data_IF_572516783548
#
_entry.id   IF_572516783548
#
_cell.length_a   1.000
_cell.length_b   1.000
_cell.length_c   1.000
_cell.angle_alpha   90.00
_cell.angle_beta   90.00
_cell.angle_gamma   90.00
#
_symmetry.space_group_name_H-M   'P 1'
#
loop_
_entity.id
_entity.type
_entity.pdbx_description
1 polymer ?
#
# COMPACT_ATOMS: atom_id res chain seq x y z
N UNK A 1 13.43 1.62 8.69
CA UNK A 1 13.83 0.83 9.35
C UNK A 1 13.28 -0.65 8.64
N UNK A 2 13.49 -1.68 8.32
CA UNK A 2 13.26 -2.97 7.49
C UNK A 2 12.57 -4.29 8.17
N UNK A 3 11.64 -4.51 7.50
CA UNK A 3 11.16 -6.06 8.17
C UNK A 3 12.27 -6.87 8.53
N UNK A 4 12.14 -7.37 9.62
CA UNK A 4 13.21 -8.99 9.87
C UNK A 4 12.99 -9.85 9.35
N UNK A 5 11.77 -10.45 8.59
CA UNK A 5 11.70 -11.31 7.43
C UNK A 5 10.29 -10.26 5.67
N UNK A 6 10.96 -10.27 5.11
CA UNK A 6 10.48 -9.98 3.51
C UNK A 6 9.28 -11.01 3.50
N UNK A 7 9.70 -12.05 3.53
CA UNK A 7 8.91 -13.10 2.84
C UNK A 7 7.28 -13.21 3.75
N UNK A 8 7.33 -12.63 4.67
CA UNK A 8 6.10 -12.81 5.45
C UNK A 8 4.94 -12.41 4.99
N UNK A 9 5.00 -10.99 4.37
CA UNK A 9 4.25 -10.12 3.18
C UNK A 9 4.70 -9.32 1.74
N UNK A 10 5.62 -10.32 1.35
CA UNK A 10 6.30 -10.38 -0.02
C UNK A 10 7.40 -9.16 0.41
N UNK A 11 8.11 -9.17 -1.06
CA UNK A 11 8.97 -8.20 -0.98
C UNK A 11 8.48 -6.78 -1.13
N UNK A 12 9.87 -5.95 -0.71
CA UNK A 12 9.45 -4.54 -0.97
C UNK A 12 8.63 -3.76 -2.10
N UNK A 13 7.56 -2.57 -2.21
CA UNK A 13 7.42 -2.50 -1.03
C UNK A 13 6.23 -3.03 0.01
N UNK A 14 5.79 -4.52 -0.35
CA UNK A 14 4.75 -5.02 0.22
C UNK A 14 4.91 -5.25 1.85
N UNK A 15 6.22 -5.50 2.12
CA UNK A 15 6.89 -5.62 3.32
C UNK A 15 6.83 -4.55 4.28
N UNK A 16 6.78 -3.42 3.95
CA UNK A 16 6.93 -1.88 4.59
C UNK A 16 8.16 -1.93 5.05
N UNK A 17 8.10 -0.41 5.15
CA UNK A 17 9.30 0.46 5.46
C UNK A 17 8.99 1.66 5.96
N UNK A 18 9.65 1.70 7.07
CA UNK A 18 9.74 2.63 8.23
C UNK A 18 10.40 3.98 8.06
N UNK A 19 10.67 5.37 7.77
CA UNK A 19 11.64 5.95 7.46
C UNK A 19 11.68 7.02 8.64
N UNK A 20 12.30 6.95 9.82
CA UNK A 20 12.16 7.76 10.83
C UNK A 20 12.57 8.95 11.07
N UNK A 21 13.88 9.34 9.43
CA UNK A 21 14.75 10.15 9.81
C UNK A 21 15.09 10.19 8.14
N UNK A 22 14.90 11.20 7.10
CA UNK A 22 16.02 11.36 6.02
C UNK A 22 15.76 13.10 6.13
N UNK A 23 17.32 13.30 5.89
CA UNK A 23 17.36 14.77 5.18
C UNK A 23 18.24 14.59 3.76
N UNK A 24 18.14 15.77 3.11
CA UNK A 24 19.14 15.56 1.95
C UNK A 24 19.65 16.68 2.20
N UNK A 25 21.11 16.27 1.48
CA UNK A 25 22.14 17.41 2.14
C UNK A 25 22.22 18.66 1.04
N UNK A 26 20.93 18.85 0.19
CA UNK A 26 20.53 20.09 -1.14
C UNK A 26 19.77 20.86 0.03
N UNK A 27 19.21 20.53 1.05
CA UNK A 27 18.04 20.96 1.65
C UNK A 27 17.96 20.53 2.78
N UNK A 28 18.97 20.59 3.26
CA UNK A 28 19.61 20.39 5.15
C UNK A 28 18.20 20.94 6.14
N UNK A 29 17.40 22.51 5.63
CA UNK A 29 16.16 22.76 6.84
C UNK A 29 14.88 21.83 6.34
N UNK A 30 15.31 20.79 5.87
CA UNK A 30 13.54 19.97 5.19
C UNK A 30 14.20 18.60 5.83
N UNK A 31 13.16 18.04 7.04
CA UNK A 31 13.24 16.70 7.48
C UNK A 31 12.00 15.82 7.19
N UNK A 32 11.85 14.45 6.78
CA UNK A 32 10.93 13.63 6.40
C UNK A 32 10.89 12.82 7.32
N UNK A 33 9.56 12.22 7.64
CA UNK A 33 9.15 10.92 8.13
C UNK A 33 8.41 10.00 6.97
N UNK A 34 8.53 8.46 6.51
CA UNK A 34 7.88 8.34 5.17
C UNK A 34 7.44 6.85 6.26
N UNK A 35 6.22 6.04 5.54
CA UNK A 35 5.99 4.99 5.62
C UNK A 35 6.05 4.31 3.63
N UNK A 36 7.03 3.33 3.53
CA UNK A 36 6.87 2.47 2.20
C UNK A 36 5.61 1.29 2.59
N UNK A 37 4.62 0.95 1.54
CA UNK A 37 3.74 -0.06 1.66
C UNK A 37 3.11 -0.66 0.60
N UNK A 38 2.42 -1.85 0.53
CA UNK A 38 1.53 -1.79 -0.17
C UNK A 38 1.89 -2.43 -1.77
N UNK A 39 1.12 -2.80 -2.68
CA UNK A 39 1.36 -3.18 -4.03
C UNK A 39 -0.52 -3.20 -4.60
N UNK A 40 -0.26 -2.00 -5.66
CA UNK A 40 0.70 -1.31 -5.73
C UNK A 40 1.09 -0.18 -4.70
N UNK A 41 2.96 0.33 -5.27
CA UNK A 41 3.52 0.80 -3.97
C UNK A 41 2.90 2.23 -3.85
N UNK A 42 2.80 2.41 -2.29
CA UNK A 42 2.21 3.40 -2.52
C UNK A 42 2.75 4.00 -0.54
N UNK A 43 2.93 5.21 -0.57
CA UNK A 43 3.66 5.80 0.69
C UNK A 43 2.64 6.80 1.29
N UNK A 44 3.31 7.38 3.08
CA UNK A 44 2.81 8.50 3.54
C UNK A 44 4.22 8.98 4.21
N UNK A 45 4.26 10.14 3.77
CA UNK A 45 5.44 11.00 4.14
C UNK A 45 4.56 12.21 4.35
N UNK A 46 5.21 12.58 5.75
CA UNK A 46 5.27 13.93 6.33
C UNK A 46 6.48 14.70 6.68
N UNK A 47 6.43 16.23 6.06
CA UNK A 47 7.43 17.04 6.36
C UNK A 47 7.81 17.87 7.71
N UNK A 48 9.06 17.87 8.54
CA UNK A 48 9.29 19.52 8.92
C UNK A 48 10.10 20.38 8.52
N UNK A 49 10.16 21.17 8.26
CA UNK A 49 10.71 22.29 7.32
C UNK A 49 11.14 23.46 8.95
N UNK A 50 12.35 23.86 8.76
CA UNK A 50 12.65 24.85 9.96
C UNK A 50 13.52 25.91 8.98
N UNK A 51 13.87 26.89 9.92
CA UNK A 51 14.17 28.46 9.53
C UNK A 51 15.65 27.55 8.73
N UNK A 52 16.38 27.90 7.54
CA UNK A 52 17.56 27.84 6.98
C UNK A 52 18.84 28.43 8.30
N UNK A 53 18.50 28.68 9.01
CA UNK A 53 19.53 29.25 10.05
C UNK A 53 19.38 27.96 11.24
N UNK A 54 18.63 27.36 11.28
CA UNK A 54 18.45 26.38 12.27
C UNK A 54 18.22 24.66 11.42
N UNK A 55 19.30 24.70 11.02
CA UNK A 55 18.99 23.52 9.81
C UNK A 55 19.45 21.75 10.33
N UNK A 56 19.01 21.27 10.20
CA UNK A 56 19.22 19.55 10.39
C UNK A 56 20.98 19.40 10.36
N UNK A 57 21.90 19.76 9.54
CA UNK A 57 23.24 20.08 10.08
C UNK A 57 24.18 20.41 10.53
N UNK A 58 23.70 21.25 11.24
CA UNK A 58 24.30 22.06 12.09
C UNK A 58 24.26 21.89 13.64
N UNK A 59 24.03 21.19 14.05
CA UNK A 59 23.43 20.39 15.26
C UNK A 59 22.55 19.24 15.63
N UNK A 60 22.71 18.24 16.89
CA UNK A 60 22.12 17.37 16.70
C UNK A 60 20.44 17.49 17.39
N UNK A 61 19.96 16.96 16.52
CA UNK A 61 18.77 16.62 16.62
C UNK A 61 17.88 15.55 17.28
N UNK A 62 16.79 15.31 17.87
CA UNK A 62 15.99 13.91 18.61
C UNK A 62 15.04 13.51 17.49
N UNK A 63 15.41 12.42 16.36
CA UNK A 63 14.10 11.92 15.87
C UNK A 63 13.86 10.84 16.44
N UNK A 64 12.53 10.84 16.40
CA UNK A 64 11.33 9.71 16.97
C UNK A 64 10.54 9.38 16.60
N UNK A 65 9.79 7.86 16.43
CA UNK A 65 8.94 7.80 15.82
C UNK A 65 8.11 6.19 16.83
N UNK A 66 6.96 6.82 17.17
CA UNK A 66 6.16 5.93 18.02
C UNK A 66 5.65 5.45 17.19
N UNK A 67 5.84 3.83 16.99
CA UNK A 67 5.35 2.62 16.30
C UNK A 67 4.73 2.07 17.49
N UNK A 68 3.04 1.81 17.10
CA UNK A 68 1.82 1.23 17.64
C UNK A 68 1.23 0.52 16.78
N UNK A 69 0.01 -0.43 16.87
CA UNK A 69 -0.29 -1.27 16.10
C UNK A 69 -1.45 -0.05 15.63
N UNK A 70 -1.68 -0.21 14.42
CA UNK A 70 -2.29 0.84 13.50
C UNK A 70 -1.91 2.24 13.55
N UNK A 71 -1.17 2.66 14.27
CA UNK A 71 -0.83 4.16 13.97
C UNK A 71 0.75 3.85 14.37
N UNK A 72 1.22 4.74 13.25
CA UNK A 72 3.08 5.46 13.84
C UNK A 72 2.90 6.80 13.57
N UNK A 73 3.58 7.47 14.50
CA UNK A 73 3.43 8.88 14.49
C UNK A 73 5.37 9.27 15.10
N UNK A 74 5.45 11.11 13.87
CA UNK A 74 7.14 11.03 13.72
C UNK A 74 6.98 12.47 14.69
N UNK A 75 8.21 12.27 15.06
CA UNK A 75 8.82 13.51 16.11
C UNK A 75 10.56 14.08 15.64
N UNK A 76 10.29 15.74 15.90
CA UNK A 76 11.67 15.66 15.96
C UNK A 76 12.14 17.15 16.98
N UNK A 77 12.65 16.60 17.83
CA UNK A 77 13.12 17.24 19.01
C UNK A 77 11.36 17.33 20.04
N UNK A 78 10.56 16.47 20.09
CA UNK A 78 9.75 16.05 20.74
C UNK A 78 8.66 16.68 20.16
N UNK A 79 8.61 17.37 19.08
CA UNK A 79 7.35 18.22 18.33
C UNK A 79 7.53 17.20 17.40
N UNK A 80 5.59 16.69 17.41
CA UNK A 80 4.95 15.93 16.28
C UNK A 80 4.59 16.91 14.85
N UNK A 81 5.16 16.06 14.00
CA UNK A 81 4.97 16.32 12.61
C UNK A 81 4.44 15.69 11.50
N UNK A 82 3.96 14.01 11.73
CA UNK A 82 3.42 13.39 11.08
C UNK A 82 3.11 12.12 11.97
N UNK A 83 1.67 12.13 11.39
CA UNK A 83 1.07 11.06 11.78
C UNK A 83 0.03 9.76 10.87
N UNK A 84 0.05 8.46 10.79
CA UNK A 84 -0.09 8.20 9.80
C UNK A 84 -1.07 6.93 10.09
N UNK A 85 -2.22 6.07 9.87
CA UNK A 85 -2.67 4.99 10.33
C UNK A 85 -3.53 4.28 9.37
N UNK A 86 -3.59 4.80 7.99
CA UNK A 86 -4.19 4.14 7.10
C UNK A 86 -2.88 3.44 6.03
N UNK A 87 -3.11 2.49 5.79
CA UNK A 87 -1.85 1.82 5.00
C UNK A 87 -2.53 0.48 4.76
N UNK A 88 -1.90 -0.11 3.96
CA UNK A 88 -2.56 -1.82 3.41
C UNK A 88 -1.18 -2.47 3.26
N UNK A 89 -1.05 -3.89 2.69
CA UNK A 89 0.04 -4.66 2.05
C UNK A 89 -0.81 -5.42 1.02
N UNK A 90 -0.37 -6.24 0.33
CA UNK A 90 -0.82 -7.35 -0.69
C UNK A 90 0.16 -8.53 -0.81
N UNK A 91 0.11 -9.74 -0.24
CA UNK A 91 0.57 -10.80 0.23
C UNK A 91 0.22 -11.25 -1.69
N UNK A 92 1.71 -11.92 -1.83
CA UNK A 92 1.82 -12.71 -3.12
C UNK A 92 0.41 -13.87 -3.73
N UNK A 93 -0.41 -13.57 -4.60
CA UNK A 93 -1.50 -14.68 -4.69
C UNK A 93 -2.96 -14.69 -3.27
N UNK A 94 -2.92 -14.00 -2.67
CA UNK A 94 -3.95 -13.68 -1.88
C UNK A 94 -4.38 -12.17 -1.85
N UNK A 95 -3.81 -11.35 -2.16
CA UNK A 95 -5.13 -10.00 -2.25
C UNK A 95 -4.36 -9.15 -1.28
N UNK A 96 -5.11 -8.42 -0.69
CA UNK A 96 -5.19 -7.32 0.52
C UNK A 96 -5.11 -8.47 1.76
N UNK A 97 -3.68 -7.59 2.81
CA UNK A 97 -3.57 -8.81 3.67
C UNK A 97 -4.37 -8.06 4.89
N UNK A 98 -4.80 -8.67 6.02
CA UNK A 98 -5.53 -8.01 6.75
C UNK A 98 -4.97 -7.26 7.94
N UNK A 99 -5.44 -5.85 8.01
CA UNK A 99 -4.82 -4.69 8.83
C UNK A 99 -4.35 -4.47 10.10
N UNK A 100 -3.51 -4.89 11.01
CA UNK A 100 -2.63 -3.58 10.84
C UNK A 100 -1.17 -3.86 9.50
N UNK A 101 -1.15 -5.14 9.17
CA UNK A 101 0.29 -5.56 8.31
C UNK A 101 0.38 -4.34 7.51
N UNK A 102 1.33 -4.03 6.80
CA UNK A 102 2.67 -5.00 7.17
C UNK A 102 3.34 -4.21 7.91
N UNK A 103 3.38 -3.47 9.01
CA UNK A 103 3.81 -2.71 10.48
C UNK A 103 3.19 -3.81 11.53
N UNK A 104 3.04 -4.44 11.43
CA UNK A 104 2.78 -5.82 12.61
C UNK A 104 3.31 -6.94 12.84
N UNK A 105 4.53 -7.07 12.32
CA UNK A 105 5.91 -7.59 12.30
C UNK A 105 7.00 -7.24 12.65
N UNK A 106 8.37 -7.50 13.59
CA UNK A 106 9.70 -7.18 14.11
C UNK A 106 10.22 -6.26 12.89
N UNK A 107 10.90 -5.28 12.80
CA UNK A 107 11.92 -4.49 12.20
C UNK A 107 13.19 -4.37 12.56
N UNK A 108 14.29 -4.21 11.90
CA UNK A 108 15.76 -4.01 12.43
C UNK A 108 15.81 -2.38 11.83
N UNK A 109 16.57 -1.74 12.44
CA UNK A 109 17.37 -0.56 12.21
C UNK A 109 18.18 -0.51 11.37
N UNK A 110 18.32 0.72 10.42
CA UNK A 110 19.82 1.30 9.24
C UNK A 110 19.70 2.32 9.90
N UNK A 111 21.11 2.40 10.06
CA UNK A 111 21.68 3.91 10.02
C UNK A 111 22.26 3.78 8.40
N UNK A 112 22.05 4.98 7.83
CA UNK A 112 22.82 5.19 6.53
C UNK A 112 23.13 6.42 6.06
N UNK A 113 24.01 6.70 5.33
CA UNK A 113 24.26 7.78 4.23
C UNK A 113 24.71 7.60 3.26
N UNK A 114 23.40 8.01 2.41
CA UNK A 114 23.39 7.33 0.86
C UNK A 114 23.87 8.21 0.13
N UNK A 115 24.83 7.99 -1.26
CA UNK A 115 25.25 9.37 -1.90
C UNK A 115 24.92 8.72 -3.49
N UNK A 116 24.18 10.38 -4.10
CA UNK A 116 23.17 10.00 -4.49
C UNK A 116 22.25 9.37 -5.36
N UNK A 117 21.01 9.13 -6.17
CA UNK A 117 20.04 8.36 -6.47
C UNK A 117 19.21 9.12 -7.38
N UNK A 118 17.81 8.76 -7.70
CA UNK A 118 16.99 9.31 -8.43
C UNK A 118 16.25 10.47 -8.14
N UNK A 119 15.99 10.70 -6.73
CA UNK A 119 15.65 11.92 -5.64
C UNK A 119 16.38 12.96 -5.20
N UNK A 120 18.00 12.17 -4.87
CA UNK A 120 18.72 13.73 -4.44
C UNK A 120 19.82 13.97 -5.97
N UNK A 121 19.95 12.96 -7.26
CA UNK A 121 20.46 13.51 -8.06
C UNK A 121 21.61 12.64 -7.81
N UNK A 122 22.84 13.22 -8.89
CA UNK A 122 23.95 11.96 -8.48
C UNK A 122 25.35 12.98 -8.05
N UNK A 123 26.45 12.84 -7.77
CA UNK A 123 27.74 13.38 -7.51
C UNK A 123 28.34 13.98 -8.14
N UNK A 124 29.06 14.96 -8.66
CA UNK A 124 29.96 15.74 -9.74
C UNK A 124 31.19 16.01 -9.37
N UNK A 125 32.20 16.11 -9.99
CA UNK A 125 33.37 16.87 -9.65
C UNK A 125 33.48 17.94 -8.94
N UNK A 126 32.07 18.58 -7.93
CA UNK A 126 32.02 19.79 -7.10
C UNK A 126 32.21 18.74 -5.94
N UNK A 127 31.35 17.75 -5.80
CA UNK A 127 31.22 16.96 -4.69
C UNK A 127 32.42 16.72 -3.73
N UNK A 128 32.27 16.97 -2.27
CA UNK A 128 33.17 16.96 -1.95
C UNK A 128 33.21 15.88 -0.96
N UNK A 129 34.00 15.27 -0.49
CA UNK A 129 33.80 13.68 0.49
C UNK A 129 34.46 14.52 1.99
N UNK A 130 35.41 15.34 1.73
CA UNK A 130 36.07 15.70 2.78
C UNK A 130 35.55 16.33 4.11
N UNK A 131 35.34 15.96 5.55
CA UNK A 131 34.67 16.46 6.35
C UNK A 131 33.52 16.55 6.53
N UNK A 132 32.83 15.18 5.53
CA UNK A 132 31.36 15.10 5.78
C UNK A 132 31.24 14.18 6.91
N UNK A 133 30.38 14.08 7.95
CA UNK A 133 29.88 13.67 8.82
C UNK A 133 28.69 13.45 9.16
N UNK A 134 28.09 11.79 9.14
CA UNK A 134 26.90 11.62 9.65
C UNK A 134 26.58 10.70 11.26
N UNK A 135 26.92 12.01 12.29
CA UNK A 135 26.93 11.52 13.59
C UNK A 135 25.94 11.09 14.56
N UNK A 136 25.87 9.78 14.97
CA UNK A 136 24.82 9.73 15.95
C UNK A 136 25.22 9.86 17.37
N UNK A 137 25.11 10.49 18.54
CA UNK A 137 24.88 10.17 19.48
C UNK A 137 24.74 8.67 20.62
N UNK A 138 23.29 8.44 20.42
CA UNK A 138 22.85 7.42 20.99
C UNK A 138 21.78 7.22 19.96
N UNK A 139 21.41 6.16 20.27
CA UNK A 139 20.09 4.92 19.78
C UNK A 139 19.44 4.16 21.17
N UNK A 140 17.90 4.83 21.33
CA UNK A 140 16.99 4.35 22.43
C UNK A 140 15.90 4.05 21.87
N UNK A 141 15.89 2.41 22.22
CA UNK A 141 14.49 2.04 22.28
C UNK A 141 13.27 1.61 23.26
N UNK A 142 12.68 1.36 23.28
CA UNK A 142 11.46 1.71 24.46
C UNK A 142 10.05 0.79 23.80
N UNK A 143 9.76 -0.37 24.89
CA UNK A 143 8.00 -0.74 24.66
C UNK A 143 7.81 -0.74 25.60
N UNK A 144 6.35 -0.68 25.35
CA UNK A 144 5.47 -1.30 26.36
C UNK A 144 5.09 -2.29 27.14
N UNK A 145 4.25 -2.51 27.88
CA UNK A 145 4.48 -3.82 28.90
C UNK A 145 3.30 -4.34 27.79
N UNK A 146 2.70 -4.08 26.98
CA UNK A 146 1.36 -4.58 26.31
C UNK A 146 0.77 -3.29 25.45
N UNK A 147 0.09 -3.74 23.95
CA UNK A 147 -0.31 -2.73 23.35
C UNK A 147 -2.09 -3.53 22.90
N UNK A 148 -2.32 -2.75 22.47
CA UNK A 148 -3.91 -2.87 22.18
C UNK A 148 -3.50 -3.40 20.57
N UNK A 149 -3.96 -4.71 20.29
CA UNK A 149 -3.91 -5.29 19.09
C UNK A 149 -5.22 -5.26 18.10
N UNK A 150 -6.72 -4.90 19.03
CA UNK A 150 -7.96 -5.03 18.54
C UNK A 150 -7.87 -3.64 17.39
N UNK A 151 -6.94 -3.10 16.67
CA UNK A 151 -7.21 -2.10 15.38
C UNK A 151 -8.05 -2.69 14.36
N UNK A 152 -8.97 -1.55 13.66
CA UNK A 152 -9.51 -1.22 12.60
C UNK A 152 -8.50 -0.58 11.87
N UNK A 153 -8.84 -0.80 10.45
CA UNK A 153 -8.52 0.41 9.96
C UNK A 153 -9.55 1.30 9.63
N UNK A 154 -8.93 3.08 9.17
CA UNK A 154 -9.57 3.87 9.09
C UNK A 154 -10.35 3.83 8.38
N UNK A 155 -11.75 4.15 8.14
CA UNK A 155 -12.77 4.47 7.41
C UNK A 155 -12.46 6.09 6.81
N UNK A 156 -11.58 5.96 5.56
CA UNK A 156 -11.07 7.70 4.97
C UNK A 156 -12.54 7.74 4.45
N UNK A 157 -13.61 8.94 4.91
CA UNK A 157 -14.70 9.90 4.00
C UNK A 157 -13.89 10.78 3.12
N UNK A 158 -13.11 10.33 1.76
CA UNK A 158 -13.00 11.21 0.57
C UNK A 158 -14.20 11.82 0.33
N UNK A 159 -14.22 13.30 0.60
CA UNK A 159 -15.51 14.12 0.09
C UNK A 159 -14.68 14.43 -1.32
N UNK A 160 -15.31 13.65 -2.58
CA UNK A 160 -15.65 14.31 -4.10
C UNK A 160 -16.54 15.45 -4.11
N UNK A 161 -16.08 16.60 -4.91
CA UNK A 161 -16.18 17.54 -5.68
C UNK A 161 -17.11 17.08 -6.42
N UNK A 162 -17.79 18.31 -6.62
CA UNK A 162 -19.34 18.00 -7.96
C UNK A 162 -18.15 18.34 -9.33
N UNK A 163 -19.05 17.95 -10.26
CA UNK A 163 -18.30 18.52 -11.56
C UNK A 163 -18.83 20.36 -11.88
N UNK A 164 -18.79 20.83 -12.86
CA UNK A 164 -18.90 22.21 -13.03
C UNK A 164 -20.32 21.95 -13.93
N UNK A 165 -21.49 22.86 -13.99
CA UNK A 165 -22.56 22.70 -14.71
C UNK A 165 -22.64 21.98 -16.24
N UNK A 166 -21.96 21.93 -16.99
CA UNK A 166 -21.25 21.29 -17.96
C UNK A 166 -20.50 19.66 -17.61
N UNK A 167 -20.71 19.25 -16.76
CA UNK A 167 -20.31 17.96 -15.88
C UNK A 167 -18.63 18.06 -16.39
N UNK A 168 -17.70 19.12 -16.42
CA UNK A 168 -16.61 19.01 -16.59
C UNK A 168 -15.94 19.13 -15.10
N UNK A 169 -14.68 18.77 -14.93
CA UNK A 169 -13.97 18.48 -13.54
C UNK A 169 -12.69 19.42 -13.88
N UNK A 170 -12.25 19.68 -15.25
CA UNK A 170 -11.57 20.83 -15.40
C UNK A 170 -12.09 22.34 -14.88
N UNK A 171 -11.01 22.95 -14.19
CA UNK A 171 -11.23 24.20 -13.90
C UNK A 171 -10.50 25.18 -15.35
N UNK A 172 -10.76 25.78 -15.74
CA UNK A 172 -10.43 26.62 -16.81
C UNK A 172 -9.85 26.10 -17.80
N UNK A 173 -10.35 25.02 -18.49
CA UNK A 173 -10.29 24.16 -19.58
C UNK A 173 -10.08 24.62 -20.61
N UNK A 174 -11.16 25.78 -20.99
CA UNK A 174 -11.15 26.55 -22.19
C UNK A 174 -10.16 27.75 -22.07
N UNK A 175 -9.20 27.65 -21.16
CA UNK A 175 -8.56 29.22 -21.21
C UNK A 175 -8.81 30.40 -21.63
N UNK A 176 -10.19 30.14 -20.88
CA UNK A 176 -10.62 31.84 -21.00
C UNK A 176 -10.50 32.49 -19.70
N UNK A 177 -9.57 32.43 -18.90
CA UNK A 177 -9.01 33.26 -17.88
C UNK A 177 -7.59 33.32 -18.05
N UNK A 178 -7.30 33.94 -17.44
CA UNK A 178 -5.59 34.52 -17.07
C UNK A 178 -5.18 33.86 -16.23
N UNK A 179 -4.04 33.02 -15.81
CA UNK A 179 -3.63 32.68 -14.54
C UNK A 179 -2.50 32.53 -14.16
N UNK A 180 -1.95 32.87 -13.44
CA UNK A 180 -0.53 32.59 -12.25
C UNK A 180 -0.03 30.76 -12.69
N UNK A 181 0.64 30.52 -13.24
CA UNK A 181 0.93 29.39 -13.70
C UNK A 181 1.93 28.36 -12.36
N UNK A 182 2.58 29.34 -11.56
CA UNK A 182 3.44 29.33 -10.71
C UNK A 182 2.78 28.92 -9.28
N UNK A 183 1.72 28.67 -9.08
CA UNK A 183 0.66 28.61 -8.17
C UNK A 183 -0.21 27.46 -8.41
N UNK A 184 -0.66 26.31 -7.41
CA UNK A 184 -1.61 25.27 -7.28
C UNK A 184 -2.84 25.42 -7.88
N UNK A 185 -3.59 26.77 -8.04
CA UNK A 185 -4.74 27.47 -7.74
C UNK A 185 -6.19 26.03 -8.91
N UNK A 186 -5.75 26.33 -10.11
CA UNK A 186 -6.24 25.50 -11.65
C UNK A 186 -4.86 24.98 -12.27
N UNK A 187 -4.30 25.61 -13.11
CA UNK A 187 -2.76 24.97 -14.00
C UNK A 187 -1.61 25.44 -13.47
N UNK A 188 -0.96 24.46 -13.29
CA UNK A 188 0.45 24.87 -12.89
C UNK A 188 1.52 24.60 -14.03
N UNK A 189 2.60 25.34 -14.32
CA UNK A 189 3.70 24.82 -15.30
C UNK A 189 5.08 24.62 -14.56
N UNK A 190 5.31 23.32 -14.46
CA UNK A 190 6.57 22.82 -13.84
C UNK A 190 8.01 22.34 -14.54
N UNK A 191 8.98 22.94 -14.21
CA UNK A 191 10.23 22.20 -14.84
C UNK A 191 10.77 21.42 -13.62
N UNK A 192 11.83 20.39 -14.41
CA UNK A 192 12.70 19.38 -13.38
C UNK A 192 13.73 19.20 -14.50
N UNK A 193 14.93 18.64 -13.71
CA UNK A 193 15.70 17.61 -14.39
C UNK A 193 16.22 18.48 -15.73
N UNK A 194 17.28 19.26 -15.53
CA UNK A 194 17.17 19.85 -16.60
C UNK A 194 16.50 20.69 -17.85
N UNK A 195 15.23 20.26 -17.81
CA UNK A 195 14.27 20.73 -18.27
C UNK A 195 14.12 22.46 -18.34
N UNK A 196 13.43 23.06 -19.89
CA UNK A 196 13.33 24.76 -19.20
C UNK A 196 12.64 25.55 -20.18
N UNK A 197 11.72 25.83 -20.33
CA UNK A 197 10.30 26.27 -21.23
C UNK A 197 9.84 27.39 -19.86
N UNK A 198 8.49 27.88 -20.99
CA UNK A 198 7.26 28.30 -20.20
C UNK A 198 6.12 28.29 -20.75
N UNK A 199 5.18 28.13 -19.98
CA UNK A 199 3.27 28.49 -20.29
C UNK A 199 3.10 29.79 -20.25
N UNK A 200 1.83 29.88 -21.32
CA UNK A 200 1.13 31.51 -21.33
C UNK A 200 -0.15 30.98 -21.30
N UNK A 201 -0.79 31.36 -21.75
CA UNK A 201 -2.80 31.19 -21.92
C UNK A 201 -2.66 32.55 -23.11
N UNK A 202 -3.09 32.58 -24.22
CA UNK A 202 -3.08 33.47 -25.31
C UNK A 202 -4.09 32.85 -26.05
N UNK A 203 -5.53 33.92 -26.49
CA UNK A 203 -6.10 33.24 -27.11
C UNK A 203 -7.34 32.23 -27.25
N UNK A 204 -7.70 32.17 -25.53
CA UNK A 204 -8.34 30.68 -25.22
C UNK A 204 -6.87 29.23 -25.63
N UNK A 205 -5.71 29.87 -25.79
CA UNK A 205 -5.05 28.63 -25.58
C UNK A 205 -4.06 28.19 -24.80
N UNK A 206 -3.29 27.14 -24.25
CA UNK A 206 -2.47 27.15 -23.71
C UNK A 206 -1.32 26.80 -24.36
N UNK A 207 -0.31 27.84 -24.44
CA UNK A 207 1.08 27.71 -25.78
C UNK A 207 2.29 27.43 -24.28
N UNK A 208 3.10 26.36 -24.67
CA UNK A 208 4.03 25.66 -24.22
C UNK A 208 5.42 25.36 -25.30
N UNK A 209 5.90 26.50 -24.62
CA UNK A 209 7.32 26.38 -25.53
C UNK A 209 8.31 26.08 -24.85
N UNK A 210 9.03 25.42 -25.03
CA UNK A 210 9.97 24.76 -24.80
C UNK A 210 11.52 24.95 -25.02
N UNK A 211 12.59 24.97 -24.55
CA UNK A 211 13.96 25.52 -24.55
C UNK A 211 14.96 24.63 -24.12
N UNK A 212 15.06 23.79 -23.36
CA UNK A 212 15.43 22.34 -22.88
C UNK A 212 14.67 21.61 -22.78
N UNK A 213 14.61 20.04 -22.94
CA UNK A 213 13.52 19.21 -22.81
C UNK A 213 13.81 18.18 -21.86
N UNK A 214 15.12 18.55 -21.29
CA UNK A 214 15.23 17.64 -19.91
C UNK A 214 15.78 16.15 -20.31
N UNK A 215 15.50 15.47 -19.36
CA UNK A 215 16.31 13.93 -19.24
C UNK A 215 15.14 12.72 -19.06
N UNK A 216 13.74 13.29 -18.54
CA UNK A 216 12.62 12.42 -18.25
C UNK A 216 11.23 12.66 -19.13
N UNK A 217 10.52 12.77 -19.35
CA UNK A 217 9.53 12.41 -19.82
C UNK A 217 8.04 14.07 -18.89
N UNK A 218 8.81 13.89 -17.34
CA UNK A 218 7.73 15.04 -16.94
C UNK A 218 8.87 16.24 -16.40
N UNK A 219 9.75 16.49 -17.26
CA UNK A 219 10.77 17.45 -17.25
C UNK A 219 10.18 18.77 -17.49
N UNK A 220 9.26 18.41 -18.26
CA UNK A 220 8.47 19.29 -18.57
C UNK A 220 7.06 19.01 -18.44
N UNK A 221 6.14 19.54 -17.44
CA UNK A 221 4.83 19.43 -17.43
C UNK A 221 4.19 20.38 -17.35
N UNK A 222 2.57 20.86 -17.88
CA UNK A 222 1.35 21.09 -17.67
C UNK A 222 0.47 20.39 -16.85
N UNK A 223 0.40 21.00 -15.33
CA UNK A 223 -0.55 19.92 -14.55
C UNK A 223 -1.63 20.80 -14.03
N UNK A 224 -2.75 19.89 -13.94
CA UNK A 224 -4.09 20.74 -13.18
C UNK A 224 -4.17 19.87 -11.94
N UNK A 225 -4.13 20.21 -10.82
CA UNK A 225 -4.51 19.02 -9.22
C UNK A 225 -5.59 19.22 -8.88
N UNK A 226 -6.12 18.38 -8.26
CA UNK A 226 -7.69 18.26 -7.28
C UNK A 226 -9.15 18.02 -8.66
N UNK A 227 -8.25 17.15 -9.53
CA UNK A 227 -9.39 16.00 -10.34
C UNK A 227 -9.85 15.01 -9.02
N UNK A 228 -11.25 15.06 -8.80
CA UNK A 228 -11.87 13.87 -8.30
C UNK A 228 -12.42 12.99 -9.31
N UNK A 229 -11.86 11.76 -8.70
CA UNK A 229 -11.90 10.09 -8.72
C UNK A 229 -12.34 9.48 -8.20
N UNK A 230 -13.61 8.95 -8.60
CA UNK A 230 -14.11 7.36 -7.58
C UNK A 230 -13.92 6.53 -8.06
N UNK A 231 -14.00 5.44 -7.64
CA UNK A 231 -13.60 4.20 -7.53
C UNK A 231 -14.91 3.66 -8.44
N UNK A 232 -14.64 2.93 -9.41
CA UNK A 232 -15.48 2.33 -10.70
C UNK A 232 -15.78 3.39 -11.34
N UNK A 233 -15.32 4.49 -11.50
CA UNK A 233 -16.14 5.67 -12.23
C UNK A 233 -14.87 5.31 -13.53
N UNK A 234 -15.98 5.59 -14.83
CA UNK A 234 -15.97 5.52 -16.11
C UNK A 234 -15.57 7.58 -16.62
N UNK A 235 -14.09 7.51 -16.43
CA UNK A 235 -14.07 8.73 -17.11
C UNK A 235 -13.71 8.99 -18.36
N UNK A 236 -13.94 10.44 -19.21
CA UNK A 236 -13.65 10.73 -20.79
C UNK A 236 -13.09 11.84 -20.53
N UNK A 237 -11.98 11.74 -20.80
CA UNK A 237 -10.74 12.54 -21.43
C UNK A 237 -10.80 13.62 -23.05
N UNK A 238 -11.06 14.39 -22.28
CA UNK A 238 -11.32 15.23 -24.14
C UNK A 238 -10.51 16.61 -24.11
N UNK A 239 -9.83 16.84 -25.32
CA UNK A 239 -8.36 18.14 -25.39
C UNK A 239 -8.40 18.54 -26.87
N UNK A 240 -8.29 19.41 -27.41
CA UNK A 240 -7.97 19.85 -28.62
C UNK A 240 -6.78 20.16 -28.55
N UNK A 241 -5.14 19.88 -29.29
CA UNK A 241 -4.21 20.24 -29.57
C UNK A 241 -3.62 19.58 -30.58
N UNK A 242 -2.60 20.54 -30.68
CA UNK A 242 -1.32 20.72 -31.98
C UNK A 242 -0.30 21.03 -31.47
N UNK A 243 0.97 21.25 -32.77
CA UNK A 243 2.34 21.45 -32.50
C UNK A 243 2.44 22.45 -33.62
N UNK A 244 3.42 23.36 -33.28
CA UNK A 244 4.12 24.31 -34.64
C UNK A 244 5.03 23.28 -35.46
N UNK A 245 5.61 21.92 -34.70
CA UNK A 245 6.02 20.85 -35.91
C UNK A 245 5.61 19.88 -35.33
N UNK A 246 5.29 18.77 -36.10
CA UNK A 246 5.05 17.31 -35.32
C UNK A 246 5.62 16.50 -34.43
N UNK A 247 5.18 16.41 -33.59
CA UNK A 247 5.92 15.50 -31.89
C UNK A 247 4.84 15.28 -31.54
N UNK A 248 5.57 14.64 -29.96
CA UNK A 248 4.56 13.68 -29.40
C UNK A 248 4.54 14.45 -27.90
N UNK A 249 4.01 14.00 -27.11
CA UNK A 249 3.82 14.64 -25.72
C UNK A 249 3.00 13.11 -24.84
N UNK A 250 3.06 13.27 -24.07
CA UNK A 250 2.71 12.30 -22.63
C UNK A 250 1.40 12.84 -21.88
N UNK A 251 0.41 12.19 -21.90
CA UNK A 251 -0.59 12.75 -21.36
C UNK A 251 -1.53 11.42 -20.06
N UNK A 252 -1.76 11.85 -18.97
CA UNK A 252 -2.08 10.93 -18.00
C UNK A 252 -2.53 11.55 -16.55
N UNK A 253 -3.22 10.85 -15.73
CA UNK A 253 -3.56 10.71 -14.60
C UNK A 253 -3.23 10.29 -13.52
N UNK A 254 -2.37 10.96 -12.89
CA UNK A 254 -1.78 10.38 -11.31
C UNK A 254 -2.44 10.66 -9.92
N UNK A 255 -2.08 10.00 -9.07
CA UNK A 255 -2.66 10.48 -7.56
C UNK A 255 -1.08 11.05 -6.89
N UNK A 256 -1.00 12.19 -6.85
CA UNK A 256 0.02 12.91 -6.36
C UNK A 256 0.15 12.51 -4.58
N UNK A 257 -0.98 12.30 -4.10
CA UNK A 257 -1.11 11.83 -2.51
C UNK A 257 -0.46 10.06 -2.41
N UNK A 258 -0.77 9.19 -3.55
CA UNK A 258 -0.18 7.80 -3.78
C UNK A 258 0.94 7.92 -4.58
N UNK A 259 1.62 8.30 -4.37
CA UNK A 259 3.07 8.39 -5.03
C UNK A 259 3.24 7.97 -6.71
N UNK A 260 2.44 8.92 -7.02
CA UNK A 260 2.01 9.46 -8.32
C UNK A 260 1.12 8.21 -9.36
N UNK A 261 0.85 7.37 -8.73
CA UNK A 261 0.14 5.81 -8.73
C UNK A 261 -0.96 6.52 -10.30
N UNK A 262 -0.45 5.92 -11.11
CA UNK A 262 -1.11 6.33 -12.75
C UNK A 262 -2.92 5.75 -12.79
N UNK A 263 -3.74 6.29 -12.26
CA UNK A 263 -5.15 6.16 -12.75
C UNK A 263 -5.46 6.32 -14.25
N UNK A 264 -5.28 6.90 -14.55
CA UNK A 264 -4.97 6.93 -16.25
C UNK A 264 -3.52 6.48 -16.88
N UNK A 265 -2.86 5.50 -17.41
CA UNK A 265 -1.60 5.13 -17.42
C UNK A 265 -1.21 6.73 -19.21
N UNK A 266 0.21 6.62 -18.88
CA UNK A 266 0.81 7.21 -19.55
C UNK A 266 0.62 6.93 -20.89
N UNK A 267 0.16 8.15 -21.78
CA UNK A 267 -0.39 7.74 -22.85
C UNK A 267 0.17 8.63 -24.03
N UNK A 268 0.48 7.95 -24.88
CA UNK A 268 1.32 8.83 -26.31
C UNK A 268 0.44 9.78 -27.33
N UNK A 269 0.41 11.15 -26.83
CA UNK A 269 0.15 11.74 -27.97
C UNK A 269 0.92 12.23 -29.00
N UNK A 270 -0.22 11.85 -30.44
CA UNK A 270 0.77 12.61 -31.70
C UNK A 270 0.30 13.69 -32.36
N UNK A 271 1.10 15.09 -32.28
CA UNK A 271 0.75 16.05 -32.22
C UNK A 271 0.77 16.31 -34.16
N UNK A 272 -0.01 16.38 -34.41
CA UNK A 272 -0.02 17.21 -36.20
C UNK A 272 0.22 18.93 -36.03
N UNK A 273 0.39 19.47 -37.08
CA UNK A 273 0.69 21.02 -37.20
C UNK A 273 -1.17 21.17 -37.23
N UNK A 274 -1.75 20.73 -37.18
CA UNK A 274 -3.26 21.21 -37.08
C UNK A 274 -4.14 20.66 -36.10
N UNK A 275 -5.15 21.73 -36.00
CA UNK A 275 -5.42 21.56 -34.30
C UNK A 275 -6.48 20.28 -34.26
N UNK A 276 -6.32 19.47 -33.23
CA UNK A 276 -6.92 17.82 -33.91
C UNK A 276 -7.95 17.60 -32.12
N UNK A 277 -9.21 17.26 -31.95
CA UNK A 277 -9.55 16.71 -30.88
C UNK A 277 -9.56 15.27 -30.50
N UNK A 278 -8.31 15.09 -29.37
CA UNK A 278 -8.10 13.62 -28.78
C UNK A 278 -8.94 13.26 -27.95
N UNK A 279 -9.68 11.82 -27.90
CA UNK A 279 -10.37 11.64 -26.98
C UNK A 279 -9.92 10.06 -26.36
N UNK A 280 -10.11 10.19 -24.72
CA UNK A 280 -9.50 8.78 -24.36
C UNK A 280 -10.75 8.66 -23.24
N UNK A 281 -10.22 7.18 -22.94
CA UNK A 281 -11.70 6.62 -21.44
C UNK A 281 -10.45 6.16 -20.81
N UNK A 282 -10.94 5.75 -19.71
CA UNK A 282 -10.42 5.04 -18.58
C UNK A 282 -11.34 5.04 -17.59
N UNK A 283 -11.65 3.79 -16.88
CA UNK A 283 -11.70 3.24 -15.48
C UNK A 283 -10.59 3.37 -14.16
N UNK A 284 -11.35 4.43 -13.36
CA UNK A 284 -10.64 4.91 -11.89
C UNK A 284 -10.79 2.92 -11.29
N UNK A 285 -9.69 2.51 -11.42
CA UNK A 285 -9.96 0.59 -10.23
C UNK A 285 -9.06 1.21 -9.14
N UNK A 286 -8.35 2.60 -8.74
CA UNK A 286 -8.00 2.85 -7.36
C UNK A 286 -8.84 2.91 -6.45
N UNK A 287 -8.79 3.78 -5.09
CA UNK A 287 -9.27 3.73 -4.22
C UNK A 287 -10.03 5.26 -4.49
N UNK A 288 -11.01 5.86 -4.10
CA UNK A 288 -11.73 6.91 -4.33
C UNK A 288 -10.42 8.39 -4.03
N UNK A 289 -10.15 9.03 -4.81
CA UNK A 289 -8.99 10.45 -4.25
C UNK A 289 -9.42 11.73 -5.42
N UNK A 290 -9.00 12.62 -4.24
CA UNK A 290 -10.10 14.20 -4.61
C UNK A 290 -9.05 14.83 -5.07
N UNK A 291 -8.10 14.13 -5.33
CA UNK A 291 -6.39 15.33 -5.18
C UNK A 291 -6.02 14.44 -6.70
N UNK A 292 -6.51 13.41 -7.86
CA UNK A 292 -6.07 13.08 -8.88
C UNK A 292 -5.63 14.54 -9.28
N UNK A 293 -4.46 14.26 -10.63
CA UNK A 293 -3.86 15.28 -11.24
C UNK A 293 -3.75 14.95 -12.40
N UNK A 294 -4.51 15.75 -13.51
CA UNK A 294 -3.67 15.93 -15.19
C UNK A 294 -2.77 16.19 -14.99
N UNK A 295 -2.02 15.31 -15.69
CA UNK A 295 -0.72 15.57 -16.53
C UNK A 295 -0.58 15.96 -18.07
N UNK A 296 0.29 16.73 -18.67
CA UNK A 296 0.68 17.00 -19.78
C UNK A 296 2.23 17.30 -19.34
N UNK A 297 2.72 15.89 -19.90
CA UNK A 297 4.16 15.86 -20.11
C UNK A 297 5.09 15.88 -21.64
N UNK A 298 6.02 17.01 -21.62
CA UNK A 298 6.52 17.56 -22.94
C UNK A 298 7.89 17.45 -22.80
N UNK A 299 8.46 16.42 -21.82
CA UNK A 299 10.07 16.88 -21.82
C UNK A 299 10.56 15.70 -22.29
N UNK A 300 11.63 15.11 -22.31
CA UNK A 300 12.51 14.17 -23.32
C UNK A 300 11.59 13.45 -24.71
N UNK A 301 11.19 14.55 -25.08
CA UNK A 301 11.24 14.60 -26.47
C UNK A 301 11.83 14.91 -27.31
N UNK A 302 11.26 14.81 -28.78
CA UNK A 302 12.72 14.88 -30.12
C UNK A 302 12.67 16.50 -30.37
N UNK A 303 11.36 17.00 -30.31
CA UNK A 303 11.35 18.41 -30.99
C UNK A 303 10.95 18.97 -29.55
N UNK A 304 11.32 20.16 -30.14
CA UNK A 304 11.45 21.27 -28.79
C UNK A 304 10.08 22.51 -29.35
N UNK A 305 9.30 22.30 -30.23
CA UNK A 305 8.12 22.75 -31.25
C UNK A 305 7.18 23.07 -30.07
N UNK A 306 6.60 24.46 -30.37
CA UNK A 306 5.50 25.04 -29.27
C UNK A 306 4.38 23.68 -29.63
N UNK A 307 3.61 23.49 -27.82
CA UNK A 307 2.82 22.82 -28.15
C UNK A 307 1.24 23.96 -27.58
N UNK A 308 0.26 23.74 -28.18
CA UNK A 308 -0.93 24.43 -28.16
C UNK A 308 -2.25 23.39 -27.69
N UNK A 309 -2.48 23.84 -26.61
CA UNK A 309 -3.75 23.05 -25.71
C UNK A 309 -4.78 24.29 -25.67
N UNK A 310 -6.35 23.31 -25.74
CA UNK A 310 -7.57 23.72 -25.78
C UNK A 310 -8.80 23.39 -25.59
N UNK A 311 -9.49 23.30 -24.86
CA UNK A 311 -10.66 22.32 -24.86
C UNK A 311 -10.53 21.01 -23.82
N UNK A 312 -9.65 21.52 -22.60
CA UNK A 312 -9.81 20.42 -21.93
C UNK A 312 -10.45 19.99 -21.13
N UNK A 313 -10.90 18.84 -20.93
CA UNK A 313 -12.13 18.34 -20.37
C UNK A 313 -12.17 17.08 -19.63
N UNK A 314 -12.48 16.94 -18.75
CA UNK A 314 -12.58 15.20 -18.14
C UNK A 314 -13.90 15.35 -17.65
N UNK A 315 -14.99 14.43 -18.18
CA UNK A 315 -16.24 14.02 -17.79
C UNK A 315 -16.29 12.75 -17.12
N UNK A 316 -17.07 12.64 -16.01
CA UNK A 316 -17.58 10.96 -15.28
C UNK A 316 -18.72 10.53 -16.12
N UNK A 317 -18.66 9.22 -17.04
CA UNK A 317 -19.29 9.20 -18.19
C UNK A 317 -20.09 7.61 -17.73
N UNK A 318 -19.92 7.21 -16.64
CA UNK A 318 -20.17 5.93 -16.43
C UNK A 318 -19.43 5.57 -14.70
N UNK A 319 -20.22 4.53 -14.06
CA UNK A 319 -20.14 3.84 -12.96
C UNK A 319 -20.15 2.85 -12.94
N UNK A 320 -19.24 1.56 -12.72
CA UNK A 320 -19.59 0.52 -12.44
C UNK A 320 -18.53 0.29 -11.31
N UNK A 321 -19.60 -0.69 -10.04
CA UNK A 321 -18.79 -1.18 -8.91
C UNK A 321 -17.77 -2.42 -9.05
N UNK A 322 -16.69 -2.01 -8.91
CA UNK A 322 -15.52 -2.85 -8.54
C UNK A 322 -15.73 -3.75 -7.58
N UNK A 323 -16.08 -4.69 -7.84
CA UNK A 323 -15.75 -6.15 -6.73
C UNK A 323 -14.27 -6.49 -6.33
N UNK A 324 -14.32 -6.09 -4.98
CA UNK A 324 -13.22 -7.07 -4.42
C UNK A 324 -13.27 -8.46 -5.17
N UNK A 325 -12.01 -9.31 -5.51
CA UNK A 325 -11.85 -10.57 -5.70
C UNK A 325 -11.38 -11.29 -3.97
N UNK A 326 -12.00 -11.47 -3.40
CA UNK A 326 -12.31 -11.69 -2.21
C UNK A 326 -11.85 -13.45 -2.16
N UNK A 327 -11.71 -14.06 -3.55
CA UNK A 327 -11.58 -15.92 -3.71
C UNK A 327 -10.20 -16.06 -2.93
N UNK A 328 -10.29 -16.90 -2.25
CA UNK A 328 -8.58 -16.71 -1.58
C UNK A 328 -7.66 -17.99 -2.63
N UNK A 329 -6.72 -17.49 -2.46
CA UNK A 329 -5.78 -18.70 -3.27
C UNK A 329 -5.02 -19.36 -2.83
N UNK A 330 -4.09 -20.22 -3.06
CA UNK A 330 -3.03 -20.80 -2.54
C UNK A 330 -1.74 -19.98 -2.09
N UNK A 331 -1.64 -19.77 -0.90
CA UNK A 331 -0.53 -18.86 -0.36
C UNK A 331 1.01 -19.30 -1.29
N UNK A 332 1.99 -18.53 -0.75
CA UNK A 332 3.20 -18.72 -1.81
C UNK A 332 4.25 -20.03 -1.19
N UNK A 333 4.36 -20.25 0.22
CA UNK A 333 4.41 -21.37 0.70
C UNK A 333 3.61 -22.59 0.56
N UNK A 334 2.36 -22.71 -0.42
CA UNK A 334 1.94 -23.59 -0.42
C UNK A 334 0.86 -24.27 0.18
N UNK A 335 0.56 -23.50 1.78
CA UNK A 335 -0.25 -23.42 2.53
C UNK A 335 -1.68 -22.95 1.74
N UNK A 336 -2.85 -23.35 2.51
CA UNK A 336 -4.06 -23.27 1.52
C UNK A 336 -4.97 -22.64 3.15
N UNK A 337 -4.80 -22.90 4.56
CA UNK A 337 -5.39 -22.09 5.27
C UNK A 337 -4.53 -20.50 5.83
N UNK A 338 -4.82 -19.64 5.25
CA UNK A 338 -4.82 -18.57 5.81
C UNK A 338 -4.29 -18.02 7.43
N UNK A 339 -3.29 -17.41 7.81
CA UNK A 339 -2.83 -16.85 9.24
C UNK A 339 -2.88 -18.38 10.41
N UNK A 340 -2.22 -19.02 9.54
CA UNK A 340 -1.85 -20.91 10.44
C UNK A 340 -1.11 -20.71 11.79
N UNK A 341 -0.40 -19.67 11.82
CA UNK A 341 0.56 -19.37 12.89
C UNK A 341 0.19 -18.17 13.94
N UNK A 342 -1.23 -17.19 13.25
CA UNK A 342 -1.82 -16.17 13.98
C UNK A 342 -1.09 -14.45 14.73
N UNK A 343 -0.17 -14.79 13.26
CA UNK A 343 0.65 -13.03 13.54
C UNK A 343 -0.39 -11.98 12.61
N UNK A 344 -1.80 -12.34 12.34
CA UNK A 344 -2.04 -11.27 11.35
C UNK A 344 -3.54 -11.12 11.61
N UNK A 345 -3.91 -9.61 11.37
CA UNK A 345 -4.98 -8.94 11.93
C UNK A 345 -5.50 -8.72 13.37
N UNK A 346 -6.55 -8.07 13.35
CA UNK A 346 -7.18 -7.62 14.55
C UNK A 346 -6.98 -9.30 15.85
N UNK A 347 -6.38 -8.64 17.30
CA UNK A 347 -6.02 -10.03 17.47
C UNK A 347 -5.02 -10.98 17.20
N UNK A 348 -4.64 -10.74 16.42
CA UNK A 348 -3.86 -11.66 15.53
C UNK A 348 -4.51 -13.02 15.08
N UNK A 349 -6.38 -12.69 14.66
CA UNK A 349 -6.91 -13.89 14.83
C UNK A 349 -7.45 -13.25 13.19
N UNK A 350 -6.73 -12.68 12.59
CA UNK A 350 -7.22 -12.28 11.01
C UNK A 350 -7.23 -13.41 10.27
N UNK A 351 -8.52 -13.99 9.08
CA UNK A 351 -9.30 -14.97 8.68
C UNK A 351 -10.16 -16.22 9.30
N UNK A 352 -9.42 -15.81 10.60
CA UNK A 352 -10.45 -16.53 11.32
C UNK A 352 -11.61 -16.28 12.10
N UNK A 353 -12.43 -17.24 11.84
CA UNK A 353 -13.84 -17.63 12.02
C UNK A 353 -13.98 -18.04 13.74
N UNK A 354 -14.38 -17.27 14.58
CA UNK A 354 -14.62 -17.53 15.94
C UNK A 354 -16.14 -17.85 16.25
N UNK A 355 -16.23 -18.48 16.53
CA UNK A 355 -17.77 -19.03 17.16
C UNK A 355 -17.44 -19.51 18.39
N UNK A 356 -18.26 -18.70 19.29
CA UNK A 356 -17.79 -19.33 21.03
C UNK A 356 -19.07 -18.83 21.49
N UNK A 357 -19.91 -19.28 22.72
CA UNK A 357 -20.32 -18.97 24.00
C UNK A 357 -20.02 -17.70 24.51
N UNK A 358 -20.66 -16.55 25.07
CA UNK A 358 -20.37 -15.55 25.88
C UNK A 358 -19.44 -15.95 27.36
N UNK A 359 -19.33 -16.80 28.18
CA UNK A 359 -18.94 -17.25 28.82
C UNK A 359 -17.20 -17.93 28.89
N UNK A 360 -17.24 -18.39 27.21
CA UNK A 360 -15.88 -18.69 26.46
C UNK A 360 -14.81 -17.45 26.06
N UNK A 361 -13.56 -17.81 26.86
CA UNK A 361 -13.00 -16.81 25.66
C UNK A 361 -11.64 -17.43 25.39
N UNK A 362 -11.34 -16.70 24.19
CA UNK A 362 -10.28 -17.34 23.11
C UNK A 362 -9.24 -15.63 23.31
N UNK A 363 -8.19 -16.35 23.00
CA UNK A 363 -6.61 -15.32 23.06
C UNK A 363 -5.97 -15.92 22.36
N UNK A 364 -5.06 -14.65 21.65
CA UNK A 364 -3.77 -15.35 20.53
C UNK A 364 -2.97 -15.34 22.35
N UNK A 365 -1.78 -16.15 22.32
CA UNK A 365 -0.54 -16.17 23.10
C UNK A 365 0.52 -16.59 22.93
N UNK A 366 1.40 -16.18 23.20
CA UNK A 366 2.88 -16.66 22.93
C UNK A 366 3.73 -15.36 22.27
N UNK A 367 5.11 -15.40 22.11
CA UNK A 367 5.82 -14.96 20.72
C UNK A 367 5.80 -15.47 19.87
N UNK A 368 6.26 -14.56 18.63
CA UNK A 368 6.26 -15.40 17.10
C UNK A 368 6.35 -16.35 16.72
N UNK A 369 7.56 -17.18 17.26
CA UNK A 369 7.94 -18.50 17.07
C UNK A 369 6.99 -19.84 17.72
N UNK A 370 5.85 -19.01 18.76
CA UNK A 370 4.97 -20.06 19.63
C UNK A 370 3.59 -19.16 19.61
N UNK A 371 3.37 -18.30 19.18
CA UNK A 371 1.84 -17.95 19.15
C UNK A 371 0.89 -19.04 19.10
N UNK A 372 -0.07 -19.39 19.69
CA UNK A 372 -1.35 -20.07 19.68
C UNK A 372 -2.58 -19.68 19.73
N UNK A 373 -3.47 -20.07 19.05
CA UNK A 373 -5.04 -19.87 19.44
C UNK A 373 -5.08 -20.31 21.47
N UNK A 374 -5.42 -19.94 21.98
CA UNK A 374 -6.12 -20.19 23.53
C UNK A 374 -7.20 -20.15 23.76
N UNK A 375 -8.16 -21.33 23.72
CA UNK A 375 -9.66 -21.59 24.34
C UNK A 375 -9.82 -21.64 25.95
N UNK A 376 -10.34 -21.07 26.52
CA UNK A 376 -10.78 -21.83 27.82
C UNK A 376 -12.80 -21.88 27.66
N UNK A 377 -13.31 -23.20 27.70
CA UNK A 377 -14.83 -23.34 27.71
C UNK A 377 -15.32 -23.52 28.80
N UNK A 378 -16.50 -22.99 29.35
CA UNK A 378 -16.99 -24.04 30.13
C UNK A 378 -17.41 -25.67 29.81
N UNK A 379 -17.63 -26.19 30.51
CA UNK A 379 -17.68 -27.86 30.69
C UNK A 379 -19.31 -28.04 29.60
N UNK A 380 -18.87 -28.63 28.39
CA UNK A 380 -20.71 -29.47 27.82
C UNK A 380 -20.51 -27.85 27.02
N UNK A 381 -19.78 -27.01 26.89
CA UNK A 381 -19.76 -26.20 25.05
C UNK A 381 -18.29 -26.20 24.66
N UNK A 382 -18.80 -25.80 22.95
CA UNK A 382 -17.62 -26.21 22.10
C UNK A 382 -17.61 -24.36 21.33
N UNK A 383 -15.90 -24.44 21.19
CA UNK A 383 -15.48 -23.43 20.69
C UNK A 383 -15.24 -23.45 19.26
N UNK A 384 -15.86 -22.73 18.71
CA UNK A 384 -15.57 -23.15 16.87
C UNK A 384 -14.23 -22.08 16.30
N UNK A 385 -13.08 -22.77 16.17
CA UNK A 385 -12.11 -21.93 15.00
C UNK A 385 -12.24 -22.31 13.71
N UNK A 386 -12.57 -21.64 12.53
CA UNK A 386 -12.97 -22.20 11.30
C UNK A 386 -12.52 -21.18 10.24
N UNK A 387 -12.33 -21.41 9.08
CA UNK A 387 -12.11 -20.74 7.81
C UNK A 387 -12.91 -20.75 6.83
N UNK A 388 -13.60 -20.28 5.96
CA UNK A 388 -14.52 -20.75 4.89
C UNK A 388 -13.59 -20.16 3.62
N UNK A 389 -14.16 -20.82 2.24
CA UNK A 389 -13.68 -20.95 1.05
C UNK A 389 -12.39 -20.56 0.55
N UNK A 390 -11.72 -21.85 1.45
CA UNK A 390 -10.06 -22.41 0.74
C UNK A 390 -9.83 -22.86 -0.41
N UNK A 391 -8.86 -22.26 -0.47
CA UNK A 391 -8.63 -22.48 -2.50
C UNK A 391 -8.52 -24.41 -2.85
N UNK A 392 -8.92 -25.33 -2.27
CA UNK A 392 -9.05 -26.61 -2.40
C UNK A 392 -10.04 -26.94 -3.87
N UNK A 393 -9.24 -27.82 -4.37
CA UNK A 393 -9.71 -28.44 -5.74
C UNK A 393 -10.24 -29.78 -5.41
N UNK A 394 -11.03 -30.01 -6.14
CA UNK A 394 -11.77 -31.37 -6.60
C UNK A 394 -10.38 -32.70 -6.76
N UNK A 395 -11.32 -34.02 -6.26
CA UNK A 395 -10.35 -34.96 -6.58
C UNK A 395 -8.57 -35.09 -6.35
N UNK A 396 -8.41 -33.99 -5.24
CA UNK A 396 -7.17 -33.68 -5.00
C UNK A 396 -6.96 -34.34 -3.78
N UNK A 397 -5.70 -34.88 -3.36
CA UNK A 397 -4.77 -35.21 -1.95
C UNK A 397 -4.21 -34.13 -1.32
N UNK A 398 -5.06 -33.55 -0.29
CA UNK A 398 -4.54 -32.93 0.86
C UNK A 398 -3.91 -33.62 2.04
N UNK A 399 -2.67 -32.61 2.85
CA UNK A 399 -2.56 -32.96 3.78
C UNK A 399 -2.79 -32.13 4.88
N UNK A 400 -3.89 -31.97 5.70
CA UNK A 400 -3.88 -30.91 6.89
C UNK A 400 -2.72 -31.04 8.30
N UNK A 401 -2.23 -30.84 8.43
CA UNK A 401 -0.94 -30.59 9.77
C UNK A 401 -1.47 -29.56 10.49
N UNK A 402 -1.24 -29.71 12.12
CA UNK A 402 -1.26 -28.66 12.93
C UNK A 402 -0.56 -29.03 14.11
N UNK A 403 -0.40 -28.41 15.29
CA UNK A 403 0.29 -28.23 16.51
C UNK A 403 -1.14 -28.05 17.90
N UNK A 404 -1.49 -28.92 18.71
CA UNK A 404 -2.54 -28.83 19.67
C UNK A 404 -1.73 -29.35 21.15
N UNK A 405 -2.47 -28.81 22.07
CA UNK A 405 -2.42 -29.51 23.76
C UNK A 405 -3.63 -29.07 24.37
N UNK A 406 -3.88 -29.62 25.21
CA UNK A 406 -5.10 -29.41 26.07
C UNK A 406 -4.48 -29.52 27.70
N UNK A 407 -4.89 -29.19 28.83
CA UNK A 407 -4.61 -29.01 30.00
C UNK A 407 -5.01 -30.11 30.58
N UNK A 408 -6.27 -31.14 29.93
CA UNK A 408 -6.65 -32.33 30.75
C UNK A 408 -7.11 -33.00 29.27
N UNK A 409 -6.98 -34.62 29.20
CA UNK A 409 -7.51 -34.89 28.13
C UNK A 409 -8.37 -35.05 27.81
N UNK A 410 -8.49 -34.78 26.12
CA UNK A 410 -9.51 -34.80 25.60
C UNK A 410 -9.44 -35.20 23.97
N UNK A 411 -10.77 -35.09 23.21
CA UNK A 411 -10.93 -35.96 21.66
C UNK A 411 -11.40 -34.07 21.52
N UNK A 412 -10.55 -33.69 20.16
CA UNK A 412 -10.94 -32.13 19.52
C UNK A 412 -10.92 -32.79 18.18
N UNK A 413 -12.41 -32.34 17.59
CA UNK A 413 -12.71 -32.84 16.84
C UNK A 413 -12.33 -31.63 14.92
N UNK A 414 -11.85 -31.93 14.19
CA UNK A 414 -11.42 -31.24 13.05
C UNK A 414 -12.19 -31.75 11.71
N UNK A 415 -12.75 -30.96 11.33
CA UNK A 415 -13.93 -30.74 10.17
C UNK A 415 -12.71 -29.63 8.85
N UNK A 416 -12.46 -30.68 7.41
CA UNK A 416 -11.89 -30.35 6.84
C UNK A 416 -12.80 -30.81 5.02
N UNK A 417 -13.39 -30.04 4.45
CA UNK A 417 -13.35 -30.30 2.97
C UNK A 417 -14.77 -31.95 3.34
N UNK A 418 -15.89 -31.22 4.25
CA UNK A 418 -16.45 -32.03 4.32
C UNK A 418 -16.23 -33.43 4.95
N UNK A 419 -15.38 -33.57 5.74
CA UNK A 419 -14.81 -34.77 6.23
C UNK A 419 -14.39 -34.34 7.50
N UNK A 420 -14.49 -35.36 8.48
CA UNK A 420 -14.02 -35.70 10.31
C UNK A 420 -12.95 -36.38 10.19
N UNK A 421 -11.68 -35.43 11.40
CA UNK A 421 -11.08 -36.29 11.70
C UNK A 421 -10.81 -35.78 13.73
N UNK A 422 -10.42 -37.06 14.02
CA UNK A 422 -9.97 -37.08 16.10
C UNK A 422 -8.93 -36.73 15.90
N UNK A 423 -8.01 -35.53 17.04
CA UNK A 423 -7.19 -35.55 17.50
C UNK A 423 -7.41 -36.07 18.88
N UNK A 424 -6.94 -36.57 19.42
CA UNK A 424 -6.59 -37.04 20.55
C UNK A 424 -5.35 -35.96 21.95
N UNK A 425 -5.94 -35.08 22.33
CA UNK A 425 -4.99 -34.04 23.37
C UNK A 425 -4.26 -34.66 24.11
N UNK A 426 -3.63 -34.08 24.33
CA UNK A 426 -2.71 -34.15 25.70
C UNK A 426 -2.49 -33.24 26.76
N UNK A 427 -2.12 -32.85 27.87
CA UNK A 427 -1.15 -31.65 28.09
C UNK A 427 0.19 -31.59 27.77
N UNK A 428 0.82 -32.12 27.06
CA UNK A 428 2.26 -32.01 26.08
C UNK A 428 1.35 -31.82 24.57
N UNK A 429 1.92 -30.71 24.30
CA UNK A 429 2.11 -30.12 22.54
C UNK A 429 3.05 -31.57 21.61
N UNK A 430 1.43 -32.17 21.18
CA UNK A 430 1.68 -32.80 19.88
C UNK A 430 1.34 -32.25 18.62
N UNK A 431 2.00 -32.53 17.49
CA UNK A 431 1.72 -32.50 16.28
C UNK A 431 1.06 -33.30 15.72
N UNK A 432 -0.07 -33.09 15.13
CA UNK A 432 -1.13 -34.11 14.39
C UNK A 432 -1.41 -34.01 12.43
N UNK A 433 -1.13 -34.74 11.57
CA UNK A 433 -1.11 -35.20 10.56
C UNK A 433 -2.32 -36.18 10.20
N UNK A 434 -2.85 -35.35 8.96
CA UNK A 434 -4.35 -35.84 8.56
C UNK A 434 -4.42 -35.89 7.25
N UNK A 435 -4.06 -36.88 5.86
CA UNK A 435 -4.35 -37.38 5.01
C UNK A 435 -5.63 -37.53 4.56
N UNK A 436 -6.52 -36.68 3.50
CA UNK A 436 -7.54 -37.05 3.10
C UNK A 436 -7.45 -36.74 1.40
N UNK A 437 -8.33 -37.06 0.84
CA UNK A 437 -8.70 -36.48 -0.68
C UNK A 437 -10.04 -35.73 -0.49
N UNK A 438 -10.02 -34.95 -1.48
CA UNK A 438 -11.50 -33.92 -1.44
C UNK A 438 -12.13 -34.98 -2.59
N UNK A 439 -13.48 -34.66 -2.12
CA UNK A 439 -14.37 -35.14 -3.49
C UNK A 439 -14.45 -34.96 -4.43
N UNK A 440 -14.81 -35.48 -5.83
CA UNK A 440 -14.93 -34.73 -7.10
C UNK A 440 -16.51 -34.27 -7.48
N UNK A 441 -17.11 -34.08 -6.13
CA UNK A 441 -18.18 -33.12 -6.52
C UNK A 441 -18.34 -31.89 -5.05
N UNK A 442 -16.73 -31.36 -5.20
CA UNK A 442 -16.65 -30.77 -3.77
C UNK A 442 -17.21 -29.38 -3.87
N UNK A 443 -17.57 -29.11 -2.91
CA UNK A 443 -19.10 -27.91 -2.45
C UNK A 443 -18.39 -27.64 -0.89
N UNK A 444 -18.01 -27.85 -0.13
CA UNK A 444 -17.43 -27.28 1.16
C UNK A 444 -16.09 -27.56 1.05
N UNK A 445 -15.66 -26.15 1.07
CA UNK A 445 -14.26 -25.78 1.12
C UNK A 445 -13.85 -25.19 2.52
N UNK A 446 -14.41 -25.79 3.63
CA UNK A 446 -13.98 -25.27 4.61
C UNK A 446 -12.93 -25.98 5.71
N UNK A 447 -12.44 -25.25 6.93
CA UNK A 447 -11.41 -25.93 7.68
C UNK A 447 -12.22 -25.63 8.96
N UNK A 448 -12.16 -26.21 9.97
CA UNK A 448 -12.70 -25.79 11.01
C UNK A 448 -12.31 -27.10 12.47
N UNK A 449 -12.03 -26.50 13.81
CA UNK A 449 -11.75 -27.35 14.66
C UNK A 449 -12.78 -26.99 15.89
N UNK A 450 -12.84 -27.97 16.22
CA UNK A 450 -14.22 -28.12 17.98
C UNK A 450 -13.43 -27.89 19.10
N UNK A 451 -13.02 -26.78 19.93
CA UNK A 451 -11.94 -26.56 20.50
C UNK A 451 -12.87 -26.67 22.03
N UNK A 452 -12.21 -27.15 23.15
CA UNK A 452 -12.50 -26.92 24.30
C UNK A 452 -14.17 -27.41 24.73
N UNK A 453 -13.61 -28.79 25.44
CA UNK A 453 -15.20 -29.10 25.70
C UNK A 453 -15.14 -29.45 27.50
N UNK A 454 -14.94 -27.71 27.94
CA UNK A 454 -14.85 -27.48 29.42
C UNK A 454 -13.28 -27.65 29.58
N UNK A 455 -12.42 -27.27 28.81
CA UNK A 455 -11.33 -27.68 28.89
C UNK A 455 -10.09 -26.57 28.73
N UNK A 456 -9.15 -26.59 28.67
CA UNK A 456 -8.05 -24.92 28.22
C UNK A 456 -7.46 -25.68 26.83
N UNK A 457 -7.76 -25.69 25.86
CA UNK A 457 -6.98 -26.14 24.71
C UNK A 457 -6.72 -25.12 24.38
N UNK A 458 -5.12 -25.42 23.18
CA UNK A 458 -3.99 -24.82 22.70
C UNK A 458 -3.72 -24.71 21.16
N UNK A 459 -4.15 -24.31 20.32
CA UNK A 459 -3.62 -24.82 18.69
C UNK A 459 -2.59 -23.49 18.23
N UNK A 460 -1.79 -24.08 17.85
CA UNK A 460 -0.89 -23.45 16.78
C UNK A 460 -0.30 -24.32 15.60
N UNK A 461 -0.01 -23.22 14.72
CA UNK A 461 1.08 -23.89 13.38
C UNK A 461 0.05 -24.65 12.26
N UNK A 462 -1.23 -24.09 11.79
CA UNK A 462 -2.13 -25.34 10.37
C UNK A 462 -1.93 -24.79 9.73
N UNK A 463 -1.29 -26.02 9.11
CA UNK A 463 -0.95 -25.96 7.47
C UNK A 463 -1.67 -27.14 6.74
N UNK A 464 -2.43 -26.26 5.78
CA UNK A 464 -2.76 -27.65 4.61
C UNK A 464 -2.37 -27.56 3.40
N UNK A 465 -1.72 -28.44 3.09
CA UNK A 465 -0.79 -28.42 1.68
C UNK A 465 -1.06 -29.53 1.29
N UNK A 466 -0.26 -29.46 -0.13
CA UNK A 466 -0.45 -30.78 -1.05
C UNK A 466 0.57 -31.75 -0.68
N UNK A 467 0.20 -33.30 -0.55
CA UNK A 467 1.24 -34.08 -0.47
C UNK A 467 2.87 -33.46 -0.73
N UNK A 468 3.48 -33.72 0.22
CA UNK A 468 5.10 -33.49 -0.92
C UNK A 468 5.92 -34.76 -1.40
N UNK A 469 5.42 -34.92 -2.75
CA UNK A 469 5.73 -35.99 -3.34
C UNK A 469 7.46 -35.69 -2.99
N UNK A 470 8.16 -37.00 -1.97
CA UNK A 470 9.73 -36.85 -1.78
C UNK A 470 10.05 -37.37 -3.62
N UNK A 471 10.91 -36.38 -4.03
CA UNK A 471 11.52 -36.81 -4.96
C UNK A 471 12.83 -37.38 -4.36
N UNK A 472 12.34 -38.77 -4.46
CA UNK A 472 13.93 -40.22 -4.42
C UNK A 472 15.02 -38.93 -5.14
#
# INVERSE_FOLDING_TARGET
MMPTDENLYGQWPKCGEIDIMEVMGQETNKAYGTIHYGEPHDQSQGTCTVDAKNNFADQYHTYACDWEPGKITWYIDGVKFHEESDWFSAKSGQGEVAYPAPFDQPFYMILNLAVGGSWVGYPDDSTTYADQQFAVDYVKVYQKDSYDENVEKPVKNVILREPDTTGNYINNGDFSIAENLSDDKNWKFLTTLDGDGKAEIKNHEMVISTVNMGTADYSIQLVQPDVPLQKGGTYKVTFDAYADEARTMIADISGPDHNYTRYWKDTKVELGTQKTTYTYVFQMTGSDDANGRLEFNLGNAASTAAVHLSNVRIEKTGYEEIKEDTTKKVLADGNYVYNGSFQEGKNRLGYWDITKPENATTEVTGLEDGRRLKVVSPKGTVVTAGQQGLALSEDTEYVLSFSAQANEAETMTVHVAGQEFQAELTNEKKNYRFSFQTAADLTDKNISFDLGLGTTVSVSYTHLTLPTTSRV
#
